data_IF_193938124447
#
_entry.id   IF_193938124447
#
_cell.length_a   1.000
_cell.length_b   1.000
_cell.length_c   1.000
_cell.angle_alpha   90.00
_cell.angle_beta   90.00
_cell.angle_gamma   90.00
#
_symmetry.space_group_name_H-M   'P 1'
#
loop_
_entity.id
_entity.type
_entity.pdbx_description
1 polymer ?
#
# COMPACT_ATOMS: atom_id res chain seq x y z
N UNK A 1 -23.92 -2.69 14.98
CA UNK A 1 -23.73 -2.56 13.27
C UNK A 1 -23.12 -3.49 12.76
N UNK A 2 -24.06 -3.79 11.70
CA UNK A 2 -23.51 -5.16 10.71
C UNK A 2 -22.86 -4.36 9.46
N UNK A 3 -22.09 -4.66 9.12
CA UNK A 3 -21.92 -4.39 7.60
C UNK A 3 -21.59 -5.55 7.10
N UNK A 4 -21.76 -5.02 5.30
CA UNK A 4 -21.72 -6.13 4.68
C UNK A 4 -20.69 -5.76 3.38
N UNK A 5 -19.51 -6.97 3.34
CA UNK A 5 -18.21 -6.83 1.97
C UNK A 5 -18.49 -8.52 1.76
N UNK A 6 -18.26 -8.22 0.13
CA UNK A 6 -18.09 -9.03 -0.62
C UNK A 6 -16.44 -9.09 -1.11
N UNK A 7 -16.17 -10.27 -0.75
CA UNK A 7 -14.49 -10.93 -1.08
C UNK A 7 -14.97 -12.31 -2.06
N UNK A 8 -13.96 -12.23 -3.04
CA UNK A 8 -13.75 -13.44 -3.79
C UNK A 8 -12.56 -14.19 -3.20
N UNK A 9 -13.19 -15.74 -3.12
CA UNK A 9 -12.67 -16.56 -3.02
C UNK A 9 -12.19 -17.61 -3.58
N UNK A 10 -10.76 -18.86 -4.04
CA UNK A 10 -11.05 -20.03 -4.76
C UNK A 10 -12.02 -20.88 -4.42
N UNK A 11 -13.04 -21.23 -5.38
CA UNK A 11 -14.40 -22.36 -5.59
C UNK A 11 -13.79 -23.37 -4.85
N UNK A 12 -12.39 -24.09 -4.62
CA UNK A 12 -11.89 -25.03 -4.11
C UNK A 12 -11.63 -24.73 -2.20
N UNK A 13 -11.22 -23.56 -2.14
CA UNK A 13 -11.25 -22.98 -0.46
C UNK A 13 -12.23 -22.81 -0.29
N UNK A 14 -13.57 -22.25 -0.84
CA UNK A 14 -14.42 -22.46 -0.10
C UNK A 14 -15.57 -23.42 -0.20
N UNK A 15 -15.40 -24.52 -1.08
CA UNK A 15 -16.07 -26.08 -1.10
C UNK A 15 -15.55 -26.82 -0.13
N UNK A 16 -14.22 -26.48 0.83
CA UNK A 16 -13.46 -27.10 2.00
C UNK A 16 -14.26 -26.53 3.01
N UNK A 17 -14.90 -25.55 2.92
CA UNK A 17 -15.01 -24.57 4.32
C UNK A 17 -17.07 -24.58 4.54
N UNK A 18 -17.68 -24.33 3.51
CA UNK A 18 -18.55 -24.04 2.61
C UNK A 18 -20.02 -24.93 3.73
N UNK A 19 -19.49 -25.92 4.26
CA UNK A 19 -20.30 -27.07 4.79
C UNK A 19 -19.79 -26.90 6.29
N UNK A 20 -19.26 -26.01 6.95
CA UNK A 20 -18.93 -25.85 8.08
C UNK A 20 -20.16 -25.04 9.10
N UNK A 21 -21.13 -24.40 8.10
CA UNK A 21 -22.38 -23.39 8.56
C UNK A 21 -23.43 -23.33 7.55
N UNK A 22 -25.15 -23.16 8.51
CA UNK A 22 -26.09 -22.82 7.44
C UNK A 22 -25.63 -21.73 6.42
N UNK A 23 -25.00 -20.82 6.22
CA UNK A 23 -24.68 -19.79 5.55
C UNK A 23 -23.25 -19.23 5.75
N UNK A 24 -23.72 -18.83 4.42
CA UNK A 24 -21.95 -18.53 3.43
C UNK A 24 -21.18 -17.15 5.28
N UNK A 25 -21.96 -16.10 5.04
CA UNK A 25 -21.69 -15.42 6.23
C UNK A 25 -21.48 -16.08 7.12
N UNK A 26 -22.40 -16.85 8.16
CA UNK A 26 -21.68 -17.40 9.08
C UNK A 26 -20.55 -18.74 9.28
N UNK A 27 -19.61 -19.47 8.18
CA UNK A 27 -18.84 -19.57 7.59
C UNK A 27 -17.54 -18.25 8.14
N UNK A 28 -17.50 -17.23 7.61
CA UNK A 28 -17.00 -16.24 7.68
C UNK A 28 -16.95 -15.65 8.67
N UNK A 29 -18.06 -15.33 9.61
CA UNK A 29 -18.23 -14.76 10.91
C UNK A 29 -17.49 -15.72 12.08
N UNK A 30 -17.59 -16.98 11.72
CA UNK A 30 -16.99 -17.83 12.62
C UNK A 30 -15.25 -17.91 12.19
N UNK A 31 -14.54 -17.97 11.04
CA UNK A 31 -13.44 -17.90 10.75
C UNK A 31 -12.48 -16.69 11.33
N UNK A 32 -13.60 -15.61 11.19
CA UNK A 32 -13.12 -14.12 12.00
C UNK A 32 -12.94 -14.00 13.31
N UNK A 33 -13.95 -14.31 14.27
CA UNK A 33 -13.35 -14.83 15.36
C UNK A 33 -12.79 -15.64 16.34
N UNK A 34 -12.36 -16.90 15.39
CA UNK A 34 -11.40 -17.35 15.48
C UNK A 34 -10.13 -17.24 14.93
N UNK A 35 -9.59 -15.98 13.86
CA UNK A 35 -8.48 -15.53 13.80
C UNK A 35 -8.42 -14.22 15.00
N UNK A 36 -9.65 -13.59 15.05
CA UNK A 36 -9.14 -12.65 16.50
C UNK A 36 -8.94 -13.20 17.71
N UNK A 37 -9.49 -14.43 18.49
CA UNK A 37 -9.16 -15.14 19.50
C UNK A 37 -7.43 -15.89 19.24
N UNK A 38 -7.23 -16.22 17.98
CA UNK A 38 -5.89 -16.35 17.76
C UNK A 38 -4.47 -15.32 17.77
N UNK A 39 -5.47 -14.20 17.23
CA UNK A 39 -4.21 -13.15 17.15
C UNK A 39 -4.53 -11.69 18.30
N UNK A 40 -5.25 -12.19 18.83
CA UNK A 40 -5.81 -10.89 20.06
C UNK A 40 -6.47 -10.04 19.50
N UNK A 41 -7.55 -9.70 20.60
CA UNK A 41 -8.23 -8.22 20.06
C UNK A 41 -7.63 -7.04 20.11
N UNK A 42 -7.18 -6.23 19.12
CA UNK A 42 -6.73 -4.71 19.07
C UNK A 42 -7.31 -4.35 19.87
N UNK A 43 -6.62 -3.59 21.11
CA UNK A 43 -7.21 -2.74 22.09
C UNK A 43 -7.93 -1.37 21.14
N UNK A 44 -8.96 -1.22 21.30
CA UNK A 44 -9.64 0.39 20.84
C UNK A 44 -8.71 1.38 21.88
N UNK A 45 -8.89 1.95 20.89
CA UNK A 45 -8.06 3.35 21.30
C UNK A 45 -9.17 4.34 21.88
N UNK A 46 -8.95 5.49 22.47
CA UNK A 46 -9.55 5.86 23.49
C UNK A 46 -10.78 6.62 22.99
N UNK A 47 -10.19 7.28 21.66
CA UNK A 47 -11.30 7.85 20.25
C UNK A 47 -12.13 6.92 19.73
N UNK A 48 -12.07 5.78 19.61
CA UNK A 48 -13.06 4.33 19.53
C UNK A 48 -14.26 4.32 20.26
N UNK A 49 -13.31 3.80 21.74
CA UNK A 49 -14.03 4.03 23.22
C UNK A 49 -15.19 4.89 22.88
N UNK A 50 -14.85 6.80 22.70
CA UNK A 50 -15.83 7.45 22.93
C UNK A 50 -16.71 7.35 21.71
N UNK A 51 -16.33 7.07 20.47
CA UNK A 51 -16.98 6.72 19.87
C UNK A 51 -18.59 5.98 20.07
N UNK A 52 -18.57 5.13 20.65
CA UNK A 52 -19.70 4.09 21.05
C UNK A 52 -20.39 5.03 21.89
N UNK A 53 -20.67 6.24 22.43
CA UNK A 53 -21.34 7.15 22.86
C UNK A 53 -21.71 8.30 22.05
N UNK A 54 -20.72 9.30 21.58
CA UNK A 54 -20.69 10.43 21.22
C UNK A 54 -20.76 10.29 19.93
N UNK A 55 -22.56 10.62 19.19
CA UNK A 55 -22.78 10.46 17.82
C UNK A 55 -21.59 11.50 16.99
N UNK A 56 -21.19 12.66 17.27
CA UNK A 56 -19.63 13.47 16.73
C UNK A 56 -18.67 12.31 16.00
N UNK A 57 -18.05 11.33 17.02
CA UNK A 57 -17.08 10.40 16.90
C UNK A 57 -17.15 9.43 16.15
N UNK A 58 -18.59 8.92 16.25
CA UNK A 58 -19.05 8.25 15.26
C UNK A 58 -19.21 8.18 14.14
N UNK A 59 -19.49 9.56 13.86
CA UNK A 59 -19.32 10.20 12.28
C UNK A 59 -17.94 10.47 11.97
N UNK A 60 -17.13 10.76 12.55
CA UNK A 60 -15.77 11.10 12.17
C UNK A 60 -14.80 9.97 11.82
N UNK A 61 -15.41 8.52 12.98
CA UNK A 61 -14.59 7.82 12.66
C UNK A 61 -15.06 6.83 11.71
N UNK A 62 -16.45 6.89 11.25
CA UNK A 62 -17.19 6.14 9.72
C UNK A 62 -16.45 6.82 8.46
N UNK A 63 -16.18 8.21 8.64
CA UNK A 63 -15.24 9.06 7.71
C UNK A 63 -14.34 8.66 7.30
N UNK A 64 -13.31 8.25 8.39
CA UNK A 64 -11.61 7.73 8.64
C UNK A 64 -12.06 7.12 7.82
N UNK A 65 -13.05 5.78 8.22
CA UNK A 65 -12.64 4.27 7.68
C UNK A 65 -13.35 4.13 6.44
N UNK A 66 -13.77 5.13 5.63
CA UNK A 66 -13.79 4.84 4.57
C UNK A 66 -13.07 5.50 4.00
N UNK A 67 -12.66 6.72 4.15
CA UNK A 67 -11.26 7.23 3.43
C UNK A 67 -10.28 6.41 3.53
N UNK A 68 -9.92 6.10 4.87
CA UNK A 68 -9.04 4.49 4.65
C UNK A 68 -9.00 3.60 3.74
N UNK A 69 -10.41 2.56 3.51
CA UNK A 69 -10.41 1.55 2.68
C UNK A 69 -10.47 2.52 1.21
N UNK A 70 -10.89 3.73 0.57
CA UNK A 70 -10.94 3.57 -0.56
C UNK A 70 -9.23 4.06 -0.66
N UNK A 71 -8.38 5.06 0.13
CA UNK A 71 -6.81 4.64 0.09
C UNK A 71 -6.18 3.29 0.02
N UNK A 72 -6.58 2.44 0.64
CA UNK A 72 -6.13 0.48 0.85
C UNK A 72 -6.53 0.38 -0.58
N UNK A 73 -7.62 0.69 -1.13
CA UNK A 73 -7.87 0.09 -2.39
C UNK A 73 -6.81 0.85 -3.79
N UNK A 74 -6.93 2.29 -3.62
CA UNK A 74 -6.09 2.61 -4.78
C UNK A 74 -4.31 2.41 -4.55
N UNK A 75 -4.20 2.27 -3.76
CA UNK A 75 -2.71 1.48 -2.57
C UNK A 75 -2.48 -0.23 -3.76
N UNK A 76 -3.80 -0.76 -3.76
CA UNK A 76 -3.65 -2.26 -4.00
C UNK A 76 -3.60 -2.02 -5.60
N UNK A 77 -4.56 -1.44 -6.45
CA UNK A 77 -4.30 -1.23 -7.52
C UNK A 77 -2.96 -0.66 -8.31
N UNK A 78 -2.45 0.27 -7.65
CA UNK A 78 -1.05 0.88 -8.25
C UNK A 78 -0.51 -0.29 -8.27
N UNK A 79 0.07 -0.96 -7.44
CA UNK A 79 0.72 -2.28 -7.19
C UNK A 79 0.42 -3.54 -8.09
N UNK A 80 -0.78 -3.81 -8.60
CA UNK A 80 -1.69 -4.66 -9.22
C UNK A 80 -0.64 -4.24 -10.83
N UNK A 81 -1.55 -3.07 -11.22
CA UNK A 81 -0.89 -2.59 -12.39
C UNK A 81 0.09 -2.43 -12.75
N UNK A 82 1.13 -2.18 -11.92
CA UNK A 82 2.60 -2.16 -12.14
C UNK A 82 3.21 -3.54 -12.48
N UNK A 83 2.34 -4.64 -12.00
CA UNK A 83 2.95 -6.02 -11.95
C UNK A 83 2.46 -6.41 -13.35
N UNK A 84 1.15 -6.02 -13.51
CA UNK A 84 0.65 -5.96 -15.02
C UNK A 84 1.46 -5.32 -16.37
N UNK A 85 1.74 -4.10 -15.73
CA UNK A 85 2.94 -3.62 -16.83
C UNK A 85 4.43 -3.71 -16.97
N UNK A 86 4.82 -4.80 -16.42
CA UNK A 86 5.95 -5.07 -15.59
C UNK A 86 7.33 -3.74 -16.02
N UNK A 87 6.28 -3.08 -14.84
CA UNK A 87 7.20 -2.13 -14.22
C UNK A 87 8.07 -2.56 -12.89
N UNK A 88 7.39 -3.34 -12.38
CA UNK A 88 7.80 -4.25 -11.28
C UNK A 88 8.08 -5.71 -11.27
N UNK A 89 9.06 -6.55 -10.78
CA UNK A 89 8.76 -7.91 -11.11
C UNK A 89 8.68 -8.57 -9.67
N UNK A 90 7.73 -9.78 -10.24
CA UNK A 90 7.45 -10.78 -8.71
C UNK A 90 8.94 -11.14 -8.21
N UNK A 91 9.96 -11.27 -8.27
CA UNK A 91 11.39 -11.08 -7.73
C UNK A 91 11.33 -9.67 -6.84
N UNK A 92 10.90 -8.72 -7.15
CA UNK A 92 11.00 -7.50 -6.06
C UNK A 92 9.76 -7.54 -4.89
N UNK A 93 9.02 -8.09 -5.68
CA UNK A 93 7.67 -8.41 -4.38
C UNK A 93 8.00 -9.03 -3.49
N UNK A 94 8.65 -10.64 -3.89
CA UNK A 94 9.50 -11.45 -2.66
C UNK A 94 10.87 -11.04 -1.99
N UNK A 95 12.03 -10.35 -2.47
CA UNK A 95 12.73 -9.54 -2.03
C UNK A 95 12.20 -8.59 -0.62
N UNK A 96 11.41 -7.75 -1.19
CA UNK A 96 10.27 -6.90 -0.50
C UNK A 96 9.89 -7.24 0.81
N UNK A 97 8.63 -8.70 0.57
CA UNK A 97 8.20 -8.92 1.67
C UNK A 97 9.04 -9.99 2.69
N UNK A 98 10.27 -10.62 1.88
CA UNK A 98 11.29 -11.04 2.79
C UNK A 98 11.98 -10.06 3.70
N UNK A 99 12.23 -8.91 3.44
CA UNK A 99 13.49 -8.22 4.04
C UNK A 99 12.60 -7.01 4.73
N UNK A 100 11.22 -7.10 4.49
CA UNK A 100 10.33 -5.72 5.61
C UNK A 100 9.21 -6.78 6.42
N UNK A 101 9.34 -6.17 7.31
CA UNK A 101 8.00 -6.87 8.11
C UNK A 101 6.85 -5.49 7.48
N UNK A 102 5.66 -6.51 7.77
CA UNK A 102 4.17 -6.03 7.71
C UNK A 102 3.88 -4.78 8.47
N UNK A 103 4.44 -4.72 9.48
CA UNK A 103 3.93 -3.51 10.77
C UNK A 103 4.97 -2.04 10.35
N UNK A 104 5.95 -2.30 9.27
CA UNK A 104 6.81 -1.62 9.05
C UNK A 104 6.92 -0.90 7.40
N UNK A 105 6.54 -1.72 6.42
CA UNK A 105 6.63 -1.20 5.08
C UNK A 105 6.00 -0.46 4.71
N UNK A 106 4.58 0.03 5.35
CA UNK A 106 3.94 1.35 4.49
C UNK A 106 4.65 2.60 4.91
N UNK A 107 5.60 2.70 6.29
CA UNK A 107 5.88 3.93 6.99
C UNK A 107 7.31 3.97 5.76
N UNK A 108 7.87 3.02 5.25
CA UNK A 108 9.13 3.03 4.66
C UNK A 108 9.03 3.06 3.29
N UNK A 109 7.92 3.03 2.85
CA UNK A 109 7.04 3.34 1.45
C UNK A 109 6.93 4.99 1.29
N UNK A 110 6.42 5.17 2.16
CA UNK A 110 6.18 6.64 2.70
C UNK A 110 7.35 7.57 2.89
N UNK A 111 8.44 7.01 3.37
CA UNK A 111 10.08 7.71 3.38
C UNK A 111 10.62 7.38 1.75
N UNK A 112 10.36 6.61 1.36
CA UNK A 112 10.54 6.47 -0.24
C UNK A 112 9.87 7.45 -1.23
N UNK A 113 8.34 7.48 -0.72
CA UNK A 113 7.73 8.72 -1.21
C UNK A 113 8.04 10.10 -1.05
N UNK A 114 8.97 10.73 0.11
CA UNK A 114 9.61 11.62 0.34
C UNK A 114 10.88 11.82 -0.10
N UNK A 115 11.62 10.31 -0.70
CA UNK A 115 13.21 10.76 -0.74
C UNK A 115 13.17 10.94 -2.55
N UNK A 116 11.70 10.29 -2.89
CA UNK A 116 10.92 10.91 -4.59
C UNK A 116 10.95 12.37 -4.58
N UNK A 117 10.23 12.86 -3.53
CA UNK A 117 9.42 14.41 -3.60
C UNK A 117 11.08 15.32 -3.61
N UNK A 118 11.79 15.01 -2.57
CA UNK A 118 13.62 15.59 -2.53
C UNK A 118 13.81 16.20 -4.04
N UNK A 119 14.54 14.29 -4.79
CA UNK A 119 15.19 14.26 -5.67
C UNK A 119 14.41 14.58 -6.71
N UNK A 120 12.53 14.85 -6.82
CA UNK A 120 12.28 15.52 -8.25
C UNK A 120 12.23 17.35 -7.97
N UNK A 121 12.51 17.62 -6.68
CA UNK A 121 12.61 18.53 -6.38
C UNK A 121 13.73 19.25 -7.04
N UNK A 122 15.28 18.35 -6.49
CA UNK A 122 16.48 18.99 -6.95
C UNK A 122 16.70 19.15 -8.33
N UNK A 123 16.12 19.03 -9.33
CA UNK A 123 16.21 19.20 -10.92
C UNK A 123 14.90 19.80 -11.56
N UNK A 124 15.48 21.18 -12.17
CA UNK A 124 14.42 21.58 -12.57
C UNK A 124 13.84 21.48 -13.43
N UNK A 125 14.17 19.74 -14.39
CA UNK A 125 13.49 18.95 -15.23
C UNK A 125 12.40 18.65 -14.74
N UNK A 126 12.30 18.25 -13.73
CA UNK A 126 11.40 17.37 -12.96
C UNK A 126 10.48 17.86 -12.15
N UNK A 127 11.02 19.08 -11.54
CA UNK A 127 10.29 20.11 -10.57
C UNK A 127 8.73 20.75 -11.63
N UNK A 128 9.09 21.13 -12.84
CA UNK A 128 8.17 21.78 -13.72
C UNK A 128 7.55 20.72 -14.35
N UNK A 129 8.36 19.45 -14.92
CA UNK A 129 7.61 18.34 -15.33
C UNK A 129 7.18 17.40 -14.53
N UNK A 130 6.68 16.07 -14.99
CA UNK A 130 6.59 14.87 -14.15
C UNK A 130 8.10 14.26 -14.46
N UNK A 131 8.40 13.14 -13.68
CA UNK A 131 9.34 12.23 -14.00
C UNK A 131 9.04 11.03 -14.66
N UNK A 132 9.17 10.43 -15.91
CA UNK A 132 8.93 9.36 -16.46
C UNK A 132 9.46 8.57 -16.39
N UNK A 133 9.22 7.41 -17.22
CA UNK A 133 9.90 5.93 -17.14
C UNK A 133 11.54 5.86 -17.85
N UNK A 134 11.69 6.76 -18.75
CA UNK A 134 12.66 7.54 -19.26
C UNK A 134 13.93 7.93 -18.62
N UNK A 135 13.28 8.43 -17.10
CA UNK A 135 14.07 9.32 -16.78
C UNK A 135 14.56 8.34 -15.46
N UNK A 136 13.85 7.17 -15.41
CA UNK A 136 14.60 6.31 -13.84
C UNK A 136 15.72 5.97 -13.67
N UNK A 137 16.50 6.32 -14.58
CA UNK A 137 17.73 5.74 -15.22
C UNK A 137 18.74 6.52 -14.46
N UNK A 138 18.73 7.96 -14.46
CA UNK A 138 19.33 9.20 -13.92
C UNK A 138 18.45 9.57 -12.95
N UNK A 139 17.50 9.48 -12.46
CA UNK A 139 16.58 9.94 -11.38
C UNK A 139 16.91 8.74 -10.06
N UNK A 140 17.68 7.41 -10.34
CA UNK A 140 18.27 6.22 -9.38
C UNK A 140 19.60 6.47 -9.56
N UNK A 141 19.90 7.32 -9.78
CA UNK A 141 21.56 7.24 -9.61
C UNK A 141 22.42 7.08 -8.10
N UNK A 142 22.79 6.04 -8.06
CA UNK A 142 23.21 5.51 -6.48
C UNK A 142 23.52 6.41 -5.54
N UNK A 143 25.39 6.97 -6.29
CA UNK A 143 25.82 8.41 -5.68
C UNK A 143 25.26 9.36 -5.36
N UNK A 144 23.94 9.98 -6.16
CA UNK A 144 23.31 10.69 -5.52
C UNK A 144 22.00 10.37 -4.67
N UNK A 145 21.76 9.21 -4.28
CA UNK A 145 21.00 8.91 -3.14
C UNK A 145 21.49 9.23 -2.00
N UNK A 146 20.15 9.80 -0.91
CA UNK A 146 21.07 9.67 0.29
C UNK A 146 20.98 8.61 1.30
N UNK A 147 22.44 8.58 2.01
CA UNK A 147 22.24 7.56 3.27
C UNK A 147 21.65 6.19 2.81
N UNK A 148 20.99 5.27 3.40
CA UNK A 148 20.52 3.65 2.89
C UNK A 148 19.61 3.69 2.21
N UNK A 149 19.55 4.33 0.91
CA UNK A 149 18.40 5.02 -0.15
C UNK A 149 19.83 4.48 -1.22
N UNK A 150 20.96 4.70 -1.18
CA UNK A 150 21.67 3.97 -2.26
C UNK A 150 22.81 2.99 -1.93
N UNK A 151 21.87 2.21 -0.88
CA UNK A 151 22.81 1.04 -0.37
C UNK A 151 21.14 -0.11 0.08
N UNK A 152 21.00 -0.28 1.27
CA UNK A 152 20.29 -1.46 1.35
C UNK A 152 18.73 -1.22 0.70
N UNK A 153 18.57 0.00 0.91
CA UNK A 153 17.23 0.50 0.63
C UNK A 153 16.92 0.95 -1.10
N UNK A 154 17.86 0.71 -1.58
CA UNK A 154 17.86 0.73 -3.46
C UNK A 154 16.28 0.64 -3.91
N UNK A 155 16.76 -1.01 -3.43
CA UNK A 155 15.79 -1.63 -4.26
C UNK A 155 13.88 -1.40 -4.00
N UNK A 156 14.23 -1.35 -2.89
CA UNK A 156 12.56 -0.63 -2.86
C UNK A 156 12.20 0.88 -3.03
N UNK A 157 13.17 1.52 -2.98
CA UNK A 157 12.72 2.53 -3.72
C UNK A 157 12.88 3.23 -5.07
N UNK A 158 13.42 1.82 -5.85
CA UNK A 158 13.73 1.78 -7.31
C UNK A 158 12.18 1.46 -7.66
N UNK A 159 11.44 -0.11 -6.80
CA UNK A 159 10.11 -0.29 -6.96
C UNK A 159 9.34 0.59 -7.21
N UNK A 160 9.44 1.17 -5.81
CA UNK A 160 8.41 2.68 -5.62
C UNK A 160 8.45 3.69 -6.70
N UNK A 161 9.28 4.16 -7.19
CA UNK A 161 9.49 5.03 -8.01
C UNK A 161 9.14 4.70 -9.38
N UNK A 162 9.19 3.75 -9.75
CA UNK A 162 8.52 2.92 -10.81
C UNK A 162 6.98 2.88 -11.02
N UNK A 163 6.51 2.32 -9.59
CA UNK A 163 4.94 2.60 -9.63
C UNK A 163 4.45 4.01 -9.73
N UNK A 164 4.92 4.98 -8.77
CA UNK A 164 5.14 6.44 -9.14
C UNK A 164 4.89 6.72 -10.32
N UNK A 165 5.87 6.70 -11.11
CA UNK A 165 5.95 6.77 -12.93
C UNK A 165 4.84 6.35 -13.29
N UNK A 166 4.50 5.27 -13.43
CA UNK A 166 3.34 4.22 -14.17
C UNK A 166 2.23 4.78 -14.01
N UNK A 167 1.86 5.19 -12.52
CA UNK A 167 0.37 5.29 -12.21
C UNK A 167 0.00 6.29 -13.25
N UNK A 168 -0.69 5.77 -14.04
CA UNK A 168 -1.59 6.29 -15.33
C UNK A 168 -2.65 7.37 -14.90
N UNK A 169 -3.32 7.63 -14.14
CA UNK A 169 -4.24 8.37 -13.92
C UNK A 169 -3.81 9.70 -12.77
N UNK A 170 -4.16 10.98 -13.61
CA UNK A 170 -3.55 11.72 -12.71
C UNK A 170 -4.57 12.59 -11.81
N UNK A 171 -5.47 11.88 -11.84
CA UNK A 171 -6.80 12.05 -10.84
C UNK A 171 -6.63 11.36 -9.47
N UNK A 172 -5.97 10.18 -9.14
CA UNK A 172 -5.78 9.52 -8.04
C UNK A 172 -4.67 9.82 -7.27
N UNK A 173 -4.49 9.69 -5.81
CA UNK A 173 -3.91 10.36 -4.63
C UNK A 173 -2.41 10.39 -4.50
N UNK A 174 -2.06 9.08 -5.52
CA UNK A 174 -0.88 8.89 -5.70
C UNK A 174 0.30 9.59 -6.63
N UNK A 175 -0.02 9.47 -7.81
CA UNK A 175 0.39 10.12 -8.59
C UNK A 175 -0.10 12.08 -8.61
N UNK A 176 -1.10 12.34 -8.39
CA UNK A 176 -1.24 13.65 -7.68
C UNK A 176 -0.51 14.32 -6.53
N UNK A 177 -0.43 13.15 -5.39
CA UNK A 177 0.64 13.35 -4.34
C UNK A 177 1.93 13.57 -4.40
N UNK A 178 2.82 13.27 -5.29
CA UNK A 178 4.46 12.97 -5.89
C UNK A 178 4.46 13.45 -7.22
N UNK A 179 3.96 12.95 -8.68
CA UNK A 179 4.76 13.25 -9.50
C UNK A 179 4.12 13.71 -10.43
N UNK A 180 2.86 15.31 -9.92
CA UNK A 180 1.91 16.13 -10.94
C UNK A 180 2.70 17.21 -11.55
N UNK A 181 2.66 17.85 -13.11
CA UNK A 181 3.48 18.92 -13.29
C UNK A 181 3.26 19.93 -12.48
N UNK A 182 4.88 20.69 -11.90
CA UNK A 182 4.41 21.76 -11.14
C UNK A 182 3.79 21.92 -10.02
N UNK A 183 3.38 20.95 -9.80
CA UNK A 183 3.62 20.74 -7.98
C UNK A 183 4.45 20.43 -7.07
N UNK A 184 4.59 20.71 -5.64
CA UNK A 184 5.76 20.50 -4.93
C UNK A 184 4.85 20.73 -3.79
N UNK A 185 5.02 19.69 -3.00
CA UNK A 185 3.99 20.12 -1.34
C UNK A 185 5.91 19.87 -0.63
N UNK A 186 6.01 20.67 0.64
CA UNK A 186 6.84 20.93 1.85
C UNK A 186 6.17 20.41 2.87
N UNK A 187 7.15 19.67 3.78
CA UNK A 187 6.84 19.06 5.15
C UNK A 187 7.22 20.72 6.07
N UNK A 188 6.81 20.57 7.20
CA UNK A 188 7.01 21.76 8.15
C UNK A 188 8.43 21.86 8.41
N UNK A 189 9.41 21.61 7.98
CA UNK A 189 10.88 21.56 8.20
C UNK A 189 10.89 22.00 6.86
N UNK A 190 10.50 22.54 5.53
CA UNK A 190 10.68 23.08 4.92
C UNK A 190 10.96 22.12 3.59
N UNK A 191 11.41 20.83 3.84
CA UNK A 191 11.85 19.68 2.73
C UNK A 191 10.55 19.25 1.99
N UNK A 192 10.74 19.00 0.78
CA UNK A 192 9.67 18.77 -0.18
C UNK A 192 9.58 17.01 0.18
N UNK A 193 8.27 17.07 -0.10
CA UNK A 193 7.62 15.63 0.99
C UNK A 193 6.57 15.47 -0.43
N UNK A 194 6.50 13.99 -0.17
CA UNK A 194 5.38 13.30 -1.06
C UNK A 194 3.86 13.97 -0.17
N UNK A 195 2.86 14.28 -0.51
CA UNK A 195 1.44 14.83 -0.24
C UNK A 195 0.33 13.35 -0.40
N UNK A 196 1.13 12.42 0.00
CA UNK A 196 -0.22 11.17 -0.21
C UNK A 196 -0.01 11.03 1.24
N UNK A 197 -1.04 10.14 1.65
CA UNK A 197 -1.46 10.15 3.16
C UNK A 197 -1.29 8.63 3.43
N UNK A 198 -1.29 8.35 4.60
CA UNK A 198 -0.30 7.28 5.04
C UNK A 198 -1.10 5.75 4.71
N UNK A 199 -2.38 5.74 5.11
CA UNK A 199 -3.46 4.74 4.43
C UNK A 199 -2.99 4.26 3.05
N UNK A 200 -2.33 5.06 1.77
CA UNK A 200 -2.51 4.12 0.47
C UNK A 200 -1.18 3.66 0.31
N UNK A 201 -0.06 4.59 0.94
CA UNK A 201 1.35 3.49 1.14
C UNK A 201 1.20 2.21 2.60
N UNK A 202 0.54 2.25 3.00
CA UNK A 202 0.30 0.92 3.90
C UNK A 202 -1.15 -0.14 2.97
N UNK A 203 -2.01 0.47 2.04
CA UNK A 203 -2.09 0.26 1.05
C UNK A 203 -1.81 -0.79 -0.04
N UNK A 204 -0.64 -0.15 -0.63
CA UNK A 204 0.49 -0.64 -1.17
C UNK A 204 1.33 -2.05 -0.62
N UNK A 205 1.57 -1.62 0.66
CA UNK A 205 2.49 -2.67 1.71
C UNK A 205 1.25 -3.75 1.89
N UNK A 206 0.44 -3.68 2.25
CA UNK A 206 -0.70 -5.20 2.21
C UNK A 206 -0.59 -5.83 0.97
N UNK A 207 -0.68 -4.66 -0.17
CA UNK A 207 -0.70 -5.53 -1.42
C UNK A 207 0.58 -6.35 -1.98
N UNK A 208 1.87 -5.76 -1.59
CA UNK A 208 2.56 -6.59 -1.23
C UNK A 208 2.76 -8.32 -0.94
N UNK A 209 2.11 -7.60 0.49
CA UNK A 209 2.22 -8.99 0.95
C UNK A 209 1.05 -10.36 0.94
N UNK A 210 0.48 -9.51 0.80
CA UNK A 210 -0.90 -10.81 -0.05
C UNK A 210 -0.40 -11.53 -1.42
N UNK A 211 0.13 -10.26 -1.99
CA UNK A 211 0.74 -10.66 -3.65
C UNK A 211 1.77 -12.08 -3.16
N UNK A 212 2.80 -11.69 -2.82
CA UNK A 212 3.35 -12.28 -2.20
C UNK A 212 3.24 -13.81 -1.73
N UNK A 213 1.74 -13.97 -0.87
CA UNK A 213 1.18 -15.08 -0.14
C UNK A 213 0.89 -15.87 -1.38
N UNK A 214 0.26 -14.90 -2.66
CA UNK A 214 -0.89 -15.94 -3.86
C UNK A 214 -0.14 -16.82 -4.14
N UNK A 215 1.82 -15.75 -4.35
CA UNK A 215 2.33 -16.73 -5.40
C UNK A 215 3.12 -18.21 -4.59
N UNK A 216 2.99 -17.85 -3.59
CA UNK A 216 3.71 -18.84 -2.79
C UNK A 216 2.65 -20.04 -2.74
N UNK A 217 1.08 -19.21 -2.72
CA UNK A 217 0.38 -20.35 -2.78
C UNK A 217 -0.11 -21.28 -4.40
N UNK A 218 0.59 -20.36 -5.42
CA UNK A 218 0.60 -20.53 -6.71
C UNK A 218 1.61 -22.11 -7.31
N UNK A 219 2.90 -21.68 -6.36
CA UNK A 219 3.91 -22.54 -6.75
C UNK A 219 3.63 -23.44 -5.98
N UNK A 220 3.28 -23.87 -5.02
CA UNK A 220 2.62 -25.37 -4.04
C UNK A 220 1.78 -25.71 -4.89
N UNK A 221 0.62 -25.13 -5.44
CA UNK A 221 -0.28 -25.74 -6.84
C UNK A 221 0.10 -26.59 -7.95
N UNK A 222 1.36 -26.07 -8.19
CA UNK A 222 2.18 -26.79 -9.43
C UNK A 222 3.02 -27.79 -9.39
N UNK A 223 3.36 -27.91 -7.65
CA UNK A 223 3.95 -29.09 -7.32
C UNK A 223 3.64 -30.11 -6.63
N UNK A 224 2.05 -30.34 -6.79
CA UNK A 224 1.27 -31.15 -6.19
C UNK A 224 0.72 -31.73 -7.49
#
# INVERSE_FOLDING_TARGET
MSRRLSITVSDDLWDAVSHLDDTQSGVVQKALILLRDEEGEVARTDFEKAAEDIPTYQTALAVLEGYAEDMYQEGYEHLIDSLASIVILPSWIEDTASKYSPSKLGRKLADAGDVFATRRHSNNKWIEGQVTSEDLSDFLEKEALPGLWGGSDYDLLAGLCGIIVTAANPHDTLPSGTNSAGYTAFGADGEPRARVALFLWEGIAAAIFDTFAAMKRAVRMTDA
#
